data_IF_339746613445
#
_entry.id   IF_339746613445
#
_cell.length_a   1.000
_cell.length_b   1.000
_cell.length_c   1.000
_cell.angle_alpha   90.00
_cell.angle_beta   90.00
_cell.angle_gamma   90.00
#
_symmetry.space_group_name_H-M   'P 1'
#
loop_
_entity.id
_entity.type
_entity.pdbx_description
1 polymer ?
#
# COMPACT_ATOMS: atom_id res chain seq x y z
N UNK A 1 -13.91 8.38 -22.72
CA UNK A 1 -12.41 8.74 -22.62
C UNK A 1 -12.18 9.76 -23.51
N UNK A 2 -12.48 11.14 -23.12
CA UNK A 2 -12.46 12.66 -24.49
C UNK A 2 -11.21 13.68 -23.59
N UNK A 3 -10.33 13.57 -23.86
CA UNK A 3 -8.71 15.00 -24.00
C UNK A 3 -9.37 15.63 -25.05
N UNK A 4 -9.17 17.50 -24.71
CA UNK A 4 -9.01 17.95 -25.35
C UNK A 4 -7.28 18.69 -25.56
N UNK A 5 -7.13 18.79 -27.15
CA UNK A 5 -6.03 18.92 -27.47
C UNK A 5 -5.67 20.39 -27.61
N UNK A 6 -4.98 20.70 -26.97
CA UNK A 6 -3.80 22.11 -27.04
C UNK A 6 -3.60 22.52 -28.32
N UNK A 7 -3.80 23.98 -28.76
CA UNK A 7 -3.10 24.15 -30.43
C UNK A 7 -1.66 24.09 -30.17
N UNK A 8 -1.25 23.58 -30.80
CA UNK A 8 0.06 23.16 -30.69
C UNK A 8 0.42 21.63 -30.91
N UNK A 9 -0.76 20.23 -30.55
CA UNK A 9 -0.58 18.54 -30.53
C UNK A 9 0.61 17.78 -30.13
N UNK A 10 1.13 18.70 -29.20
CA UNK A 10 1.76 18.18 -28.35
C UNK A 10 1.52 17.55 -26.80
N UNK A 11 0.09 17.98 -26.49
CA UNK A 11 -0.50 17.64 -24.79
C UNK A 11 -2.31 17.86 -24.69
N UNK A 12 -2.37 17.30 -24.29
CA UNK A 12 -3.92 17.28 -24.35
C UNK A 12 -4.31 16.96 -22.87
N UNK A 13 -5.32 18.27 -22.47
CA UNK A 13 -5.89 18.26 -20.79
C UNK A 13 -7.32 17.53 -20.52
N UNK A 14 -7.30 17.24 -19.27
CA UNK A 14 -8.34 16.31 -18.85
C UNK A 14 -9.83 17.09 -18.73
N UNK A 15 -10.55 16.46 -18.31
CA UNK A 15 -12.09 17.26 -18.91
C UNK A 15 -12.32 17.45 -17.36
N UNK A 16 -12.35 19.51 -17.37
CA UNK A 16 -12.33 20.10 -16.36
C UNK A 16 -11.35 21.56 -16.62
N UNK A 17 -10.48 21.14 -17.23
CA UNK A 17 -9.12 22.16 -17.39
C UNK A 17 -8.88 22.40 -18.81
N UNK A 18 -8.82 23.70 -19.39
CA UNK A 18 -8.19 24.47 -20.35
C UNK A 18 -6.72 24.54 -20.60
N UNK A 19 -6.15 24.44 -21.97
CA UNK A 19 -4.77 24.73 -21.95
C UNK A 19 -4.23 26.41 -21.84
N UNK A 20 -3.24 26.65 -21.14
CA UNK A 20 -2.89 28.00 -20.93
C UNK A 20 -2.51 28.97 -22.83
N UNK A 21 -2.33 30.13 -22.37
CA UNK A 21 -2.38 30.26 -23.74
C UNK A 21 -1.10 30.17 -24.60
N UNK A 22 0.04 29.59 -24.38
CA UNK A 22 1.24 29.23 -24.05
C UNK A 22 1.39 27.74 -24.20
N UNK A 23 0.02 26.76 -24.45
CA UNK A 23 -0.14 25.32 -24.45
C UNK A 23 0.65 24.60 -23.64
N UNK A 24 1.41 24.98 -22.62
CA UNK A 24 2.56 24.17 -22.29
C UNK A 24 1.72 23.64 -20.05
N UNK A 25 0.80 24.51 -20.14
CA UNK A 25 0.35 23.87 -19.06
C UNK A 25 -1.12 24.00 -18.98
N UNK A 26 -1.79 22.87 -18.00
CA UNK A 26 -3.18 22.90 -17.89
C UNK A 26 -3.90 23.87 -16.75
N UNK A 27 -4.83 24.67 -17.29
CA UNK A 27 -5.54 25.22 -16.15
C UNK A 27 -7.04 24.81 -15.81
N UNK A 28 -7.61 24.63 -14.54
CA UNK A 28 -8.68 24.23 -14.48
C UNK A 28 -9.68 24.91 -14.52
N UNK A 29 -10.91 24.99 -15.17
CA UNK A 29 -11.60 26.00 -14.87
C UNK A 29 -12.92 26.26 -13.91
N UNK A 30 -12.69 28.03 -13.51
CA UNK A 30 -12.94 28.16 -12.11
C UNK A 30 -14.77 27.83 -12.15
N UNK A 31 -15.47 27.11 -12.64
CA UNK A 31 -16.83 27.16 -12.77
C UNK A 31 -16.92 25.11 -12.51
N UNK A 32 -16.36 24.22 -12.40
CA UNK A 32 -17.09 23.14 -12.49
C UNK A 32 -16.30 22.65 -10.96
N UNK A 33 -16.86 23.51 -10.01
CA UNK A 33 -16.89 22.79 -8.72
C UNK A 33 -18.01 21.75 -8.81
N UNK A 34 -17.20 20.29 -8.84
CA UNK A 34 -17.38 19.27 -8.41
C UNK A 34 -17.05 19.70 -6.81
N UNK A 35 -17.79 18.94 -5.51
CA UNK A 35 -17.33 19.15 -4.64
C UNK A 35 -16.72 17.89 -4.15
N UNK A 36 -15.39 17.70 -4.56
CA UNK A 36 -14.41 16.75 -3.58
C UNK A 36 -14.29 17.30 -2.60
N UNK A 37 -15.40 17.78 -1.95
CA UNK A 37 -15.63 16.85 -0.53
C UNK A 37 -15.83 14.97 -1.10
N UNK A 38 -14.49 14.50 -0.88
CA UNK A 38 -14.73 13.10 -0.54
C UNK A 38 -15.41 13.30 1.07
N UNK A 39 -16.79 12.41 1.34
CA UNK A 39 -17.34 12.67 2.25
C UNK A 39 -16.01 11.51 2.97
N UNK A 40 -16.00 12.03 4.50
CA UNK A 40 -14.63 11.38 5.41
C UNK A 40 -15.43 9.98 5.13
N UNK A 41 -14.85 8.77 4.92
CA UNK A 41 -15.51 7.84 5.37
C UNK A 41 -16.23 7.65 6.25
N UNK A 42 -17.52 7.36 6.70
CA UNK A 42 -18.04 7.23 7.76
C UNK A 42 -17.76 6.20 8.86
N UNK A 43 -17.13 7.07 10.05
CA UNK A 43 -16.22 6.09 10.85
C UNK A 43 -17.39 4.76 11.07
N UNK A 44 -16.35 3.89 11.09
CA UNK A 44 -17.54 2.44 11.26
C UNK A 44 -17.07 2.31 12.83
N UNK A 45 -18.34 1.55 13.73
CA UNK A 45 -18.39 1.29 14.70
C UNK A 45 -18.07 -0.18 15.01
N UNK A 46 -16.92 -0.42 15.59
CA UNK A 46 -16.66 -2.30 15.56
C UNK A 46 -17.86 -2.91 16.45
N UNK A 47 -18.42 -3.98 15.90
CA UNK A 47 -18.72 -5.14 16.56
C UNK A 47 -18.39 -5.68 17.07
N UNK A 48 -18.89 -6.13 18.54
CA UNK A 48 -18.56 -6.83 19.42
C UNK A 48 -17.63 -8.23 18.71
N UNK A 49 -17.66 -8.81 17.84
CA UNK A 49 -17.59 -10.11 17.89
C UNK A 49 -15.86 -9.56 16.91
N UNK A 50 -15.41 -8.19 16.82
CA UNK A 50 -14.28 -8.01 16.26
C UNK A 50 -13.92 -8.06 14.71
N UNK A 51 -15.05 -8.79 14.05
CA UNK A 51 -15.04 -9.18 12.83
C UNK A 51 -16.07 -8.21 11.98
N UNK A 52 -17.04 -7.87 12.30
CA UNK A 52 -18.11 -7.06 11.83
C UNK A 52 -17.63 -5.69 12.20
N UNK A 53 -18.31 -4.57 11.28
CA UNK A 53 -18.58 -3.53 11.33
C UNK A 53 -19.93 -3.10 11.04
N UNK A 54 -19.89 -1.49 11.12
CA UNK A 54 -21.55 -0.68 10.96
C UNK A 54 -21.37 0.30 10.95
N UNK A 55 -22.14 1.55 9.93
CA UNK A 55 -21.46 2.44 9.95
C UNK A 55 -21.86 3.30 11.34
N UNK A 56 -21.49 4.66 11.15
CA UNK A 56 -21.47 5.76 12.52
C UNK A 56 -22.74 5.63 13.03
N UNK A 57 -24.14 5.67 12.62
CA UNK A 57 -25.53 6.09 13.20
C UNK A 57 -25.80 4.36 12.89
N UNK A 58 -24.91 3.30 13.38
CA UNK A 58 -25.71 2.40 13.38
C UNK A 58 -25.19 1.39 14.54
N UNK A 59 -26.72 0.41 15.34
CA UNK A 59 -26.62 -0.25 16.06
C UNK A 59 -26.00 -1.93 15.53
N UNK A 60 -25.12 -2.71 16.41
CA UNK A 60 -24.91 -3.95 16.18
C UNK A 60 -25.85 -4.76 16.85
N UNK A 61 -26.43 -5.42 15.99
CA UNK A 61 -26.96 -6.73 16.39
C UNK A 61 -27.09 -8.09 16.27
N UNK A 62 -27.32 -9.51 17.24
CA UNK A 62 -27.09 -10.61 16.58
C UNK A 62 -27.84 -11.18 15.67
N UNK A 63 -27.82 -11.78 14.69
CA UNK A 63 -28.81 -12.20 14.01
C UNK A 63 -29.15 -13.94 14.27
N UNK A 64 -30.20 -14.20 13.60
CA UNK A 64 -30.71 -15.68 13.96
C UNK A 64 -29.45 -16.69 13.33
N UNK A 65 -28.93 -16.51 12.42
CA UNK A 65 -27.57 -17.12 11.69
C UNK A 65 -26.50 -17.17 12.71
N UNK A 66 -26.52 -16.46 13.96
CA UNK A 66 -25.33 -15.71 15.29
C UNK A 66 -24.02 -15.36 14.62
N UNK A 67 -24.71 -14.44 13.45
CA UNK A 67 -23.79 -13.47 12.41
C UNK A 67 -24.06 -11.42 13.03
N UNK A 68 -23.70 -11.01 12.45
CA UNK A 68 -24.08 -9.71 13.17
C UNK A 68 -24.54 -8.80 11.76
N UNK A 69 -26.03 -7.98 12.05
CA UNK A 69 -26.11 -7.09 11.50
C UNK A 69 -26.70 -5.99 12.15
N UNK A 70 -26.85 -4.75 10.99
CA UNK A 70 -26.88 -3.32 11.47
C UNK A 70 -28.24 -2.88 11.40
N UNK A 71 -28.60 -2.20 12.95
CA UNK A 71 -30.17 -1.98 12.58
C UNK A 71 -29.60 0.01 12.61
N UNK A 72 -30.30 0.87 11.57
CA UNK A 72 -30.05 1.86 11.04
C UNK A 72 -30.37 2.98 11.91
N UNK A 73 -30.49 2.76 13.39
CA UNK A 73 -30.72 3.62 14.09
C UNK A 73 -29.64 3.56 15.53
N UNK A 74 -29.10 4.67 16.13
CA UNK A 74 -28.33 4.33 16.91
C UNK A 74 -29.07 4.11 18.47
N UNK A 75 -28.76 3.39 19.16
CA UNK A 75 -28.35 2.50 20.30
C UNK A 75 -30.10 1.97 20.30
N UNK A 76 -30.06 1.08 19.12
CA UNK A 76 -31.47 0.42 18.93
C UNK A 76 -31.34 -0.69 20.03
N UNK A 77 -33.04 -1.02 20.06
CA UNK A 77 -32.77 -2.12 21.31
C UNK A 77 -32.97 -3.22 20.17
N UNK A 78 -32.03 -4.55 20.31
CA UNK A 78 -32.40 -5.87 18.88
C UNK A 78 -33.15 -6.40 19.82
N UNK A 79 -34.24 -6.64 19.01
CA UNK A 79 -35.59 -7.91 18.88
C UNK A 79 -34.98 -9.50 19.09
N UNK A 80 -36.13 -9.90 19.88
CA UNK A 80 -35.95 -11.45 19.84
C UNK A 80 -35.96 -12.04 18.97
N UNK A 81 -36.73 -11.57 17.92
CA UNK A 81 -36.45 -12.09 16.43
C UNK A 81 -35.15 -12.39 15.68
N UNK A 82 -34.51 -11.92 16.46
CA UNK A 82 -33.16 -11.50 15.54
C UNK A 82 -33.17 -11.08 13.81
N UNK A 83 -34.21 -10.24 14.01
CA UNK A 83 -34.53 -9.54 12.54
C UNK A 83 -34.26 -8.25 12.42
N UNK A 84 -35.48 -7.96 14.03
CA UNK A 84 -35.81 -6.73 13.66
C UNK A 84 -34.83 -5.71 14.90
N UNK A 85 -35.49 -4.63 14.89
CA UNK A 85 -34.34 -3.57 15.97
C UNK A 85 -35.86 -2.43 16.19
N UNK A 86 -35.50 -1.89 17.26
CA UNK A 86 -36.20 -0.78 17.35
C UNK A 86 -35.71 0.60 18.17
N UNK A 87 -36.17 1.57 18.37
CA UNK A 87 -35.01 3.06 18.95
C UNK A 87 -35.08 2.91 20.21
N UNK A 88 -34.03 3.50 20.81
CA UNK A 88 -34.08 3.10 22.21
C UNK A 88 -34.81 3.64 23.18
N UNK A 89 -35.09 2.69 24.39
CA UNK A 89 -36.33 2.94 25.03
C UNK A 89 -37.51 2.54 24.61
N UNK A 90 -37.82 1.59 23.77
CA UNK A 90 -39.60 1.02 23.22
C UNK A 90 -38.66 -0.67 23.11
N UNK A 91 -40.15 -1.18 23.26
CA UNK A 91 -40.47 -2.34 23.57
C UNK A 91 -41.25 -2.97 22.14
N UNK A 92 -40.39 -4.13 21.73
CA UNK A 92 -40.89 -4.83 20.49
C UNK A 92 -41.54 -5.58 20.75
N UNK A 93 -43.25 -5.26 19.70
CA UNK A 93 -43.83 -6.06 19.76
C UNK A 93 -43.98 -6.62 17.68
N UNK A 94 -43.50 -8.09 18.52
CA UNK A 94 -43.35 -9.10 17.12
C UNK A 94 -44.58 -9.10 16.96
N UNK A 95 -45.49 -9.13 17.66
CA UNK A 95 -47.26 -9.77 17.05
C UNK A 95 -47.69 -8.76 16.53
N UNK A 96 -47.57 -7.72 16.40
CA UNK A 96 -48.06 -6.35 15.68
C UNK A 96 -47.16 -5.68 14.55
N UNK A 97 -45.92 -6.07 14.89
CA UNK A 97 -45.28 -5.45 14.14
C UNK A 97 -44.65 -3.96 14.63
N UNK A 98 -44.52 -4.10 15.88
CA UNK A 98 -44.30 -2.73 16.25
C UNK A 98 -43.82 -2.01 17.23
N UNK A 99 -42.84 -1.35 17.80
CA UNK A 99 -42.38 -0.34 18.44
C UNK A 99 -42.82 0.12 19.78
N UNK A 100 -43.41 -0.27 20.96
CA UNK A 100 -43.98 0.36 21.57
C UNK A 100 -43.41 1.29 22.43
N UNK A 101 -44.17 2.12 22.65
CA UNK A 101 -43.53 3.44 23.44
C UNK A 101 -43.52 3.47 25.08
N UNK A 102 -43.28 3.68 26.03
CA UNK A 102 -44.04 3.53 27.41
C UNK A 102 -44.95 4.83 27.62
N UNK A 103 -44.66 5.54 26.86
CA UNK A 103 -45.67 6.77 26.85
C UNK A 103 -46.93 6.51 26.10
N UNK A 104 -46.49 5.27 25.36
CA UNK A 104 -48.35 4.95 24.53
C UNK A 104 -48.73 6.11 23.27
N UNK A 105 -47.90 6.92 22.98
CA UNK A 105 -48.34 8.16 22.03
C UNK A 105 -46.93 7.84 20.64
N UNK A 106 -46.28 7.48 21.09
CA UNK A 106 -45.41 6.76 19.33
C UNK A 106 -45.19 5.60 18.72
N UNK A 107 -45.65 4.66 18.74
CA UNK A 107 -45.58 3.27 18.12
C UNK A 107 -45.76 3.30 16.73
N UNK A 108 -44.19 2.95 16.40
CA UNK A 108 -43.05 3.02 14.90
C UNK A 108 -43.21 1.45 14.85
N UNK A 109 -43.23 1.43 13.28
CA UNK A 109 -42.87 0.28 13.06
C UNK A 109 -41.58 0.23 12.95
N UNK A 110 -41.83 -1.89 13.14
CA UNK A 110 -40.11 -2.11 13.69
C UNK A 110 -39.49 -2.24 11.99
N UNK A 111 -37.50 -1.71 12.75
CA UNK A 111 -36.77 -1.54 11.97
C UNK A 111 -36.06 -2.55 10.98
N UNK A 112 -35.71 -3.41 9.97
CA UNK A 112 -35.06 -4.56 9.71
C UNK A 112 -33.40 -4.04 10.01
N UNK A 113 -32.83 -5.09 10.63
CA UNK A 113 -31.46 -5.21 10.73
C UNK A 113 -30.80 -5.22 8.99
N UNK A 114 -29.90 -4.99 8.19
CA UNK A 114 -29.30 -5.43 7.49
C UNK A 114 -28.27 -5.93 7.64
N UNK A 115 -27.18 -6.59 6.69
CA UNK A 115 -26.21 -7.77 7.38
C UNK A 115 -25.17 -6.45 7.75
N UNK A 116 -24.08 -6.63 8.40
CA UNK A 116 -23.09 -5.96 9.02
C UNK A 116 -22.29 -6.46 7.89
N UNK A 117 -20.98 -4.99 7.95
CA UNK A 117 -20.10 -5.32 6.63
C UNK A 117 -19.45 -6.37 7.31
N UNK A 118 -18.38 -7.04 6.74
CA UNK A 118 -17.11 -7.75 7.23
C UNK A 118 -16.20 -7.00 7.42
N UNK A 119 -15.46 -6.73 8.69
CA UNK A 119 -14.17 -5.57 8.47
C UNK A 119 -13.32 -6.74 7.24
N UNK A 120 -13.34 -6.08 6.15
CA UNK A 120 -12.06 -6.23 5.31
C UNK A 120 -10.76 -6.48 6.49
N UNK A 121 -10.18 -7.30 6.49
CA UNK A 121 -8.77 -7.19 7.27
C UNK A 121 -7.90 -6.36 6.76
N UNK A 122 -7.07 -5.26 7.19
CA UNK A 122 -7.07 -3.80 6.90
C UNK A 122 -6.21 -4.10 6.05
N UNK A 123 -6.23 -3.64 4.40
CA UNK A 123 -5.59 -3.73 3.31
C UNK A 123 -4.26 -4.04 3.54
N UNK A 124 -2.78 -4.93 3.51
CA UNK A 124 -1.89 -4.73 3.60
C UNK A 124 -1.43 -2.95 3.70
N UNK A 125 -1.03 -2.88 4.42
CA UNK A 125 -0.94 -0.78 4.83
C UNK A 125 1.02 -1.31 3.30
N UNK A 126 0.16 -1.13 2.18
CA UNK A 126 1.13 -0.38 1.27
C UNK A 126 1.43 0.66 2.07
N UNK A 127 2.51 0.93 2.41
CA UNK A 127 3.63 1.91 2.85
C UNK A 127 3.24 2.41 0.96
N UNK A 128 2.39 3.62 1.14
CA UNK A 128 2.55 4.59 -0.10
C UNK A 128 4.22 5.03 -0.67
N UNK A 129 3.96 3.53 -1.37
CA UNK A 129 5.79 3.97 -2.04
C UNK A 129 5.74 5.13 -2.93
N UNK A 130 6.91 5.84 -3.17
CA UNK A 130 6.88 6.50 -4.16
C UNK A 130 7.56 5.89 -5.29
N UNK A 131 6.98 5.21 -6.28
CA UNK A 131 7.78 4.85 -7.43
C UNK A 131 9.16 6.07 -8.07
N UNK A 132 10.38 5.71 -8.11
CA UNK A 132 11.90 6.22 -8.75
C UNK A 132 11.08 6.27 -10.09
N UNK A 133 11.61 7.09 -11.20
CA UNK A 133 11.94 7.21 -12.08
C UNK A 133 11.99 6.19 -13.13
N UNK A 134 12.50 5.06 -12.75
CA UNK A 134 12.81 4.14 -13.58
C UNK A 134 11.97 3.21 -13.40
N UNK A 135 11.01 2.89 -12.51
CA UNK A 135 9.42 2.05 -12.55
C UNK A 135 9.87 0.79 -11.97
N UNK A 136 10.99 0.78 -11.04
CA UNK A 136 11.77 -0.29 -10.87
C UNK A 136 12.29 0.10 -9.11
N UNK A 137 12.33 1.12 -8.87
CA UNK A 137 13.17 1.33 -7.49
C UNK A 137 11.50 2.13 -6.77
N UNK A 138 11.26 1.95 -5.32
CA UNK A 138 10.11 2.55 -4.80
C UNK A 138 10.67 2.50 -3.28
N UNK A 139 10.56 4.50 -3.17
CA UNK A 139 11.27 4.46 -1.39
C UNK A 139 9.52 4.91 -0.67
N UNK A 140 9.54 4.89 0.38
CA UNK A 140 8.87 5.13 1.45
C UNK A 140 8.31 6.19 1.52
N UNK A 141 7.21 6.02 1.75
CA UNK A 141 6.20 7.83 2.27
C UNK A 141 7.50 8.99 2.54
N UNK A 142 7.25 9.68 2.00
CA UNK A 142 8.62 11.17 1.98
C UNK A 142 9.67 11.32 2.08
N UNK A 143 10.08 10.05 1.28
CA UNK A 143 11.50 9.59 0.95
C UNK A 143 11.69 10.12 -0.49
N UNK A 144 12.95 11.16 -0.91
CA UNK A 144 13.35 11.66 -2.10
C UNK A 144 13.88 10.59 -3.07
N UNK A 145 13.73 10.06 -4.45
CA UNK A 145 14.36 9.56 -5.03
C UNK A 145 15.78 9.67 -5.49
N UNK A 146 16.38 9.39 -5.10
CA UNK A 146 18.20 9.91 -5.38
C UNK A 146 18.68 8.92 -6.80
N UNK A 147 19.37 9.62 -7.35
CA UNK A 147 20.04 8.86 -8.44
C UNK A 147 21.57 8.49 -7.76
N UNK A 148 21.68 6.48 -7.92
CA UNK A 148 22.81 6.27 -7.40
C UNK A 148 23.61 6.03 -8.79
N UNK A 149 23.32 5.50 -10.14
CA UNK A 149 23.87 5.22 -11.29
C UNK A 149 22.96 5.61 -12.28
N UNK A 150 23.69 5.05 -13.74
CA UNK A 150 22.32 5.57 -14.82
C UNK A 150 21.22 4.92 -14.43
N UNK A 151 21.03 3.84 -13.76
CA UNK A 151 19.73 2.90 -13.81
C UNK A 151 19.41 2.73 -12.34
N UNK A 152 20.26 3.21 -11.46
CA UNK A 152 19.89 2.78 -10.00
C UNK A 152 19.17 4.13 -9.03
N UNK A 153 18.47 3.90 -8.72
CA UNK A 153 17.84 4.84 -7.64
C UNK A 153 17.96 4.65 -6.39
N UNK A 154 18.18 5.27 -5.08
CA UNK A 154 17.85 4.96 -3.84
C UNK A 154 17.35 6.12 -3.04
N UNK A 155 17.10 5.89 -1.95
CA UNK A 155 15.86 6.76 -0.88
C UNK A 155 16.66 7.48 -0.04
N UNK A 156 16.89 8.46 -0.61
CA UNK A 156 16.91 9.85 0.55
C UNK A 156 16.16 9.88 2.15
N UNK A 157 15.64 9.40 3.19
CA UNK A 157 14.88 9.85 4.10
C UNK A 157 14.69 11.03 4.09
N UNK A 158 15.15 11.95 3.53
CA UNK A 158 14.58 13.49 3.68
C UNK A 158 13.69 13.82 2.37
N UNK A 159 12.53 14.57 2.81
CA UNK A 159 11.94 15.48 1.83
C UNK A 159 12.01 16.28 1.45
N UNK A 160 11.98 16.06 -0.50
CA UNK A 160 12.42 17.22 -1.62
C UNK A 160 13.91 17.41 -1.29
N UNK A 161 14.70 16.33 -1.23
CA UNK A 161 16.22 16.16 -0.69
C UNK A 161 16.80 16.56 -1.81
N UNK A 162 17.69 17.40 -2.12
CA UNK A 162 19.17 17.85 -3.15
C UNK A 162 19.99 16.56 -3.08
N UNK A 163 19.69 15.76 -4.63
CA UNK A 163 20.66 15.19 -4.56
C UNK A 163 21.85 15.36 -5.03
N UNK A 164 23.22 14.96 -4.03
CA UNK A 164 24.65 15.26 -4.36
C UNK A 164 25.17 14.64 -5.64
N UNK A 165 26.13 15.37 -6.41
CA UNK A 165 26.48 14.96 -7.63
C UNK A 165 27.82 13.72 -7.44
N UNK A 166 27.84 13.04 -6.08
CA UNK A 166 28.82 11.85 -5.67
C UNK A 166 27.38 10.79 -5.80
N UNK A 167 26.42 10.93 -5.80
CA UNK A 167 25.41 9.48 -5.92
C UNK A 167 24.86 9.02 -4.81
N UNK A 168 25.81 9.62 -3.73
CA UNK A 168 25.93 8.92 -2.30
C UNK A 168 25.46 9.50 -1.27
N UNK A 169 25.36 11.06 -1.29
CA UNK A 169 24.88 11.98 -0.30
C UNK A 169 23.70 12.72 -0.68
N UNK A 170 22.73 12.92 0.09
CA UNK A 170 21.58 13.68 -0.30
C UNK A 170 21.49 15.01 1.20
N UNK A 171 21.00 16.09 0.57
CA UNK A 171 20.90 17.32 1.66
C UNK A 171 19.41 17.69 1.82
N UNK A 172 18.79 18.38 2.53
CA UNK A 172 17.87 18.86 2.83
C UNK A 172 17.50 20.11 1.40
N UNK A 173 16.15 20.37 1.57
CA UNK A 173 15.68 21.31 0.35
C UNK A 173 16.36 22.67 0.71
N UNK A 174 16.98 23.61 -0.32
CA UNK A 174 17.24 24.57 -0.43
C UNK A 174 19.05 24.78 0.35
N UNK A 175 19.62 23.37 0.12
CA UNK A 175 21.09 24.14 0.13
C UNK A 175 21.73 22.75 -0.61
N UNK A 176 23.36 23.13 -0.52
CA UNK A 176 24.19 22.72 -1.73
C UNK A 176 25.01 21.85 -1.09
N UNK A 177 25.32 21.19 -2.09
CA UNK A 177 26.54 19.77 -1.39
C UNK A 177 27.79 20.67 -1.72
N UNK A 178 28.63 20.56 -0.72
CA UNK A 178 29.77 20.62 -0.16
C UNK A 178 30.63 19.37 -0.03
N UNK A 179 30.94 18.93 -1.20
CA UNK A 179 31.71 17.10 -1.46
C UNK A 179 32.69 17.52 -0.81
N UNK A 180 33.42 18.79 -0.93
CA UNK A 180 34.93 18.62 -0.20
C UNK A 180 35.07 18.70 1.48
N UNK A 181 34.19 19.19 2.24
CA UNK A 181 33.89 18.96 3.51
C UNK A 181 33.04 18.08 4.10
N UNK A 182 32.35 17.69 3.00
CA UNK A 182 31.36 16.54 3.60
C UNK A 182 29.87 17.63 4.13
N UNK A 183 29.66 18.62 3.61
CA UNK A 183 28.64 19.38 4.35
C UNK A 183 27.27 20.01 3.16
N UNK A 184 26.20 20.20 3.95
CA UNK A 184 25.39 20.71 3.10
C UNK A 184 25.36 22.19 3.53
N UNK A 185 25.59 23.12 2.65
CA UNK A 185 25.56 24.50 3.21
C UNK A 185 24.74 25.30 2.76
N UNK A 186 24.05 25.94 3.73
CA UNK A 186 23.12 26.95 3.77
C UNK A 186 23.42 28.58 3.48
N UNK A 187 22.59 29.89 2.70
CA UNK A 187 23.11 30.86 3.49
C UNK A 187 22.55 30.85 4.57
N UNK A 188 21.98 30.14 5.60
CA UNK A 188 22.05 30.70 7.53
C UNK A 188 23.02 29.22 8.31
N UNK A 189 23.88 28.67 7.71
CA UNK A 189 24.73 27.27 8.47
C UNK A 189 25.03 26.65 8.05
N UNK A 190 26.17 25.49 8.13
CA UNK A 190 26.66 24.40 7.45
C UNK A 190 26.12 23.19 8.35
N UNK A 191 25.43 22.30 7.52
CA UNK A 191 24.92 20.54 8.27
C UNK A 191 25.48 19.51 7.83
N UNK A 192 26.31 18.52 8.52
CA UNK A 192 27.18 17.17 7.55
C UNK A 192 25.80 16.80 6.60
N UNK A 193 26.48 16.25 5.77
CA UNK A 193 25.86 15.93 4.91
C UNK A 193 25.24 14.75 5.22
N UNK A 194 23.68 14.28 5.06
CA UNK A 194 23.43 12.57 5.24
C UNK A 194 24.13 11.65 3.99
N UNK A 195 23.92 10.62 4.72
CA UNK A 195 24.67 9.48 3.76
C UNK A 195 23.12 9.03 3.41
N UNK A 196 22.97 8.74 2.12
CA UNK A 196 22.15 7.50 1.79
C UNK A 196 22.81 6.47 2.32
N UNK A 197 21.69 5.88 3.14
CA UNK A 197 22.07 4.50 3.64
C UNK A 197 21.78 3.39 2.18
N UNK A 198 23.06 2.87 1.44
CA UNK A 198 23.13 1.74 0.91
C UNK A 198 22.16 1.14 1.95
N UNK A 199 20.87 0.53 0.70
CA UNK A 199 19.75 -0.34 1.20
C UNK A 199 20.96 -1.09 2.05
N UNK A 200 20.86 -1.91 3.01
CA UNK A 200 21.84 -2.47 3.96
C UNK A 200 20.91 -4.05 3.45
N UNK A 201 21.67 -4.70 3.00
CA UNK A 201 21.39 -6.38 2.39
C UNK A 201 21.79 -6.95 3.50
N UNK A 202 20.91 -8.03 3.82
CA UNK A 202 21.08 -8.87 5.02
C UNK A 202 21.58 -9.76 4.39
N UNK A 203 23.05 -10.44 4.55
CA UNK A 203 23.26 -11.23 4.03
C UNK A 203 22.49 -12.57 4.43
N UNK A 204 22.07 -13.40 3.38
CA UNK A 204 21.81 -14.80 3.98
C UNK A 204 22.87 -15.92 3.74
N UNK A 205 23.92 -15.59 2.81
CA UNK A 205 25.10 -16.64 2.29
C UNK A 205 25.82 -15.80 1.31
N UNK A 206 26.93 -16.54 1.13
CA UNK A 206 27.93 -15.76 0.10
C UNK A 206 27.00 -15.38 -1.23
N UNK A 207 26.08 -16.45 -1.52
CA UNK A 207 25.60 -15.83 -2.85
C UNK A 207 24.20 -14.95 -3.55
N UNK A 208 23.89 -15.30 -1.65
CA UNK A 208 21.90 -14.86 -1.91
C UNK A 208 21.73 -13.21 -0.44
N UNK A 209 20.83 -13.32 -0.64
CA UNK A 209 20.33 -11.80 0.37
C UNK A 209 19.14 -11.40 0.85
N UNK A 210 19.13 -10.67 1.72
CA UNK A 210 17.35 -9.99 1.61
C UNK A 210 17.92 -8.30 1.71
N UNK A 211 16.86 -7.86 1.10
CA UNK A 211 16.57 -6.37 1.74
C UNK A 211 16.38 -6.10 3.24
N UNK A 212 17.03 -4.51 3.53
CA UNK A 212 16.94 -3.84 4.75
C UNK A 212 15.77 -4.58 5.65
N UNK A 213 15.43 -4.84 6.92
CA UNK A 213 14.61 -5.37 7.76
C UNK A 213 14.04 -6.48 7.64
N UNK A 214 14.48 -7.08 6.62
CA UNK A 214 14.13 -8.37 6.27
C UNK A 214 14.82 -9.96 7.06
N UNK A 215 14.60 -10.52 7.48
CA UNK A 215 15.05 -12.35 7.63
C UNK A 215 15.28 -13.16 6.89
N UNK A 216 17.13 -13.54 6.52
CA UNK A 216 16.78 -15.07 6.06
C UNK A 216 16.35 -15.71 6.73
N UNK A 217 15.39 -16.64 5.81
CA UNK A 217 14.89 -17.94 6.47
C UNK A 217 14.97 -19.20 5.27
N UNK A 218 15.24 -20.51 5.73
CA UNK A 218 15.81 -21.19 4.56
C UNK A 218 13.83 -21.23 3.71
N UNK A 219 13.96 -22.50 2.31
CA UNK A 219 13.07 -22.99 1.55
C UNK A 219 13.06 -24.24 1.65
N UNK A 220 11.78 -24.66 1.22
CA UNK A 220 12.07 -26.33 1.34
C UNK A 220 13.32 -26.90 0.36
N UNK A 221 13.35 -26.34 -0.86
CA UNK A 221 14.30 -26.28 -2.02
C UNK A 221 15.74 -26.41 -1.34
N UNK A 222 16.07 -25.91 -0.01
CA UNK A 222 17.59 -25.59 0.42
C UNK A 222 17.70 -24.59 0.20
N UNK A 223 17.22 -23.26 -0.77
CA UNK A 223 17.96 -21.96 -1.23
C UNK A 223 16.95 -20.85 0.37
N UNK A 224 17.69 -19.82 0.12
CA UNK A 224 17.64 -19.01 0.95
C UNK A 224 15.89 -18.22 0.56
N UNK A 225 15.08 -17.45 1.48
CA UNK A 225 14.21 -16.82 1.03
C UNK A 225 14.02 -15.81 1.97
N UNK A 226 13.27 -14.00 1.72
CA UNK A 226 13.51 -13.45 2.85
C UNK A 226 12.18 -13.44 3.10
N UNK A 227 12.00 -13.50 4.69
CA UNK A 227 10.56 -12.64 5.68
C UNK A 227 10.84 -11.57 5.28
N UNK A 228 9.66 -10.40 5.20
CA UNK A 228 9.39 -9.22 5.33
C UNK A 228 9.26 -8.57 6.70
N UNK A 229 9.92 -8.80 7.58
CA UNK A 229 9.91 -9.05 9.11
C UNK A 229 11.53 -8.93 9.70
N UNK A 230 11.18 -7.80 10.42
CA UNK A 230 13.01 -7.86 11.09
C UNK A 230 12.84 -9.03 12.26
N UNK A 231 13.87 -10.11 12.28
CA UNK A 231 14.29 -10.67 13.46
C UNK A 231 13.07 -12.13 13.43
N UNK A 232 12.29 -12.30 12.11
CA UNK A 232 11.74 -12.84 12.59
C UNK A 232 11.84 -14.66 12.60
N UNK A 233 10.94 -15.57 13.18
CA UNK A 233 10.53 -16.71 13.31
C UNK A 233 9.99 -17.53 12.14
N UNK A 234 11.12 -18.14 11.50
CA UNK A 234 11.15 -18.97 10.47
C UNK A 234 10.64 -20.23 10.89
N UNK A 235 9.74 -20.60 10.16
CA UNK A 235 8.35 -21.45 10.18
C UNK A 235 8.85 -23.20 9.67
N UNK A 236 8.64 -23.99 10.34
CA UNK A 236 9.16 -25.36 10.13
C UNK A 236 8.16 -25.89 8.85
N UNK A 237 7.63 -24.88 8.01
CA UNK A 237 6.65 -25.57 7.15
C UNK A 237 7.19 -25.21 5.35
N UNK A 238 8.53 -24.30 6.10
CA UNK A 238 9.98 -23.69 4.97
C UNK A 238 8.99 -22.75 4.10
N UNK A 239 7.89 -22.32 3.77
CA UNK A 239 7.39 -21.21 3.31
C UNK A 239 6.90 -19.91 4.16
N UNK A 240 6.27 -19.81 5.20
CA UNK A 240 6.05 -19.07 5.95
C UNK A 240 7.18 -18.71 7.56
N UNK A 241 6.86 -17.28 7.73
CA UNK A 241 7.73 -16.55 8.86
C UNK A 241 6.44 -15.82 9.87
N UNK A 242 6.83 -15.85 11.14
CA UNK A 242 6.03 -15.49 11.95
C UNK A 242 7.34 -13.82 12.81
N UNK A 243 6.45 -12.99 13.45
CA UNK A 243 7.36 -12.17 13.87
C UNK A 243 8.07 -12.52 15.13
N UNK A 244 8.91 -11.75 15.89
CA UNK A 244 9.74 -11.98 16.77
C UNK A 244 8.89 -12.21 17.99
N UNK A 245 9.22 -13.15 19.00
CA UNK A 245 8.28 -13.63 20.01
C UNK A 245 7.25 -14.29 19.54
N UNK A 246 6.68 -14.63 18.72
CA UNK A 246 5.48 -15.32 18.23
C UNK A 246 6.26 -16.43 17.71
N UNK A 247 5.52 -18.04 18.31
CA UNK A 247 5.41 -19.29 17.40
C UNK A 247 4.37 -19.66 16.17
N UNK A 248 5.27 -20.72 15.24
CA UNK A 248 3.87 -21.05 14.10
C UNK A 248 3.32 -22.02 14.51
N UNK A 249 2.15 -22.10 14.75
CA UNK A 249 1.14 -22.62 14.53
C UNK A 249 0.79 -23.26 12.75
N UNK A 250 0.90 -24.39 12.37
CA UNK A 250 0.92 -24.84 11.08
C UNK A 250 -0.45 -25.30 10.49
N UNK A 251 -1.32 -25.90 11.66
CA UNK A 251 -2.04 -26.51 11.69
C UNK A 251 -3.57 -25.53 12.08
N UNK A 252 -3.34 -24.42 12.56
CA UNK A 252 -4.04 -22.93 12.45
C UNK A 252 -3.84 -22.30 10.91
N UNK A 253 -2.63 -21.87 10.68
CA UNK A 253 -2.30 -21.22 9.84
C UNK A 253 -1.37 -19.87 10.23
N UNK A 254 -1.09 -19.61 11.59
CA UNK A 254 -1.10 -18.35 12.39
C UNK A 254 0.34 -18.62 13.30
N UNK A 255 0.30 -17.18 13.48
CA UNK A 255 1.54 -17.17 14.43
C UNK A 255 0.60 -16.61 16.06
N UNK A 256 1.02 -17.82 17.16
CA UNK A 256 0.52 -17.78 18.60
C UNK A 256 1.59 -16.90 19.64
N UNK A 257 1.00 -16.08 20.01
CA UNK A 257 2.19 -15.44 21.22
C UNK A 257 1.53 -15.97 22.63
N UNK A 258 2.49 -15.88 23.48
CA UNK A 258 1.64 -16.53 25.16
C UNK A 258 1.26 -16.27 25.41
N UNK A 259 0.50 -15.17 25.13
CA UNK A 259 -1.54 -14.05 25.66
C UNK A 259 -2.39 -14.51 24.75
N UNK A 260 -2.32 -15.67 24.14
CA UNK A 260 -3.65 -16.22 23.39
C UNK A 260 -3.73 -15.26 21.94
N UNK A 261 -2.96 -14.20 21.53
CA UNK A 261 -2.84 -13.46 20.66
C UNK A 261 -2.46 -14.38 19.07
N UNK A 262 -3.43 -14.17 18.07
CA UNK A 262 -3.26 -14.99 16.99
C UNK A 262 -3.34 -14.36 15.52
N UNK A 263 -2.06 -14.06 14.99
CA UNK A 263 -1.89 -13.82 13.94
C UNK A 263 -1.80 -14.20 12.87
N UNK A 264 -2.17 -13.58 11.35
CA UNK A 264 -2.00 -14.86 10.54
C UNK A 264 -0.02 -14.81 10.22
N UNK A 265 0.18 -15.67 9.65
CA UNK A 265 1.77 -15.91 9.56
C UNK A 265 2.07 -15.15 8.13
N UNK A 266 3.44 -15.05 7.63
CA UNK A 266 3.59 -13.95 6.14
C UNK A 266 4.18 -15.23 5.59
N UNK A 267 4.35 -14.80 4.07
CA UNK A 267 5.02 -16.00 3.61
C UNK A 267 6.07 -15.73 3.07
N UNK A 268 7.24 -16.22 2.76
CA UNK A 268 8.97 -16.05 2.72
C UNK A 268 8.63 -15.18 0.98
N UNK A 269 9.95 -14.56 0.49
CA UNK A 269 9.98 -14.60 -0.87
C UNK A 269 11.26 -15.26 -1.25
N UNK A 270 11.55 -15.43 -2.15
CA UNK A 270 13.11 -15.81 -3.07
C UNK A 270 14.38 -14.53 -2.30
N UNK A 271 15.37 -14.90 -1.89
CA UNK A 271 16.51 -14.45 -1.59
C UNK A 271 17.00 -13.98 -3.26
N UNK A 272 17.39 -12.54 -2.78
CA UNK A 272 18.26 -11.84 -4.18
C UNK A 272 19.62 -12.53 -4.14
N UNK A 273 20.06 -12.82 -5.32
CA UNK A 273 21.69 -13.14 -5.70
C UNK A 273 22.62 -12.12 -5.24
N UNK A 274 23.33 -12.22 -4.61
CA UNK A 274 24.63 -10.81 -4.47
C UNK A 274 25.18 -11.27 -5.36
N UNK A 275 25.92 -10.10 -5.52
CA UNK A 275 26.46 -9.22 -7.14
C UNK A 275 26.41 -10.12 -8.04
N UNK A 276 24.40 -10.35 -8.58
CA UNK A 276 24.07 -10.20 -10.05
C UNK A 276 24.97 -9.41 -10.56
N UNK A 277 26.14 -9.32 -11.00
CA UNK A 277 26.72 -8.87 -12.43
C UNK A 277 25.63 -9.42 -13.10
N UNK A 278 24.54 -8.50 -13.67
CA UNK A 278 23.49 -9.30 -14.89
C UNK A 278 25.01 -9.38 -15.98
N UNK A 279 25.60 -10.41 -16.53
CA UNK A 279 25.93 -10.14 -18.11
C UNK A 279 25.05 -9.64 -19.02
N UNK A 280 25.26 -8.37 -18.96
CA UNK A 280 24.66 -7.69 -19.86
C UNK A 280 23.90 -8.73 -21.13
N UNK A 281 22.96 -9.27 -21.21
CA UNK A 281 22.47 -10.60 -22.00
C UNK A 281 21.19 -9.74 -23.10
N UNK A 282 22.28 -9.26 -24.37
CA UNK A 282 21.74 -8.78 -24.93
C UNK A 282 20.78 -10.04 -25.48
N UNK A 283 19.63 -9.27 -26.15
CA UNK A 283 18.31 -10.46 -26.52
C UNK A 283 18.76 -10.36 -27.40
N UNK A 284 19.45 -12.00 -28.18
CA UNK A 284 20.02 -12.16 -29.50
C UNK A 284 18.56 -12.65 -30.45
N UNK A 285 18.93 -11.35 -31.40
CA UNK A 285 17.52 -12.03 -31.92
C UNK A 285 18.05 -12.77 -33.86
N UNK A 286 19.35 -12.88 -33.99
CA UNK A 286 19.72 -13.96 -35.12
C UNK A 286 21.05 -13.33 -34.82
N UNK A 287 22.09 -14.08 -35.73
CA UNK A 287 23.46 -14.14 -35.84
C UNK A 287 24.14 -12.72 -35.86
N UNK A 288 23.86 -12.12 -36.46
CA UNK A 288 24.51 -10.64 -36.71
C UNK A 288 23.32 -9.52 -36.14
N UNK A 289 22.31 -9.70 -35.00
CA UNK A 289 21.62 -8.89 -34.63
C UNK A 289 21.34 -8.90 -33.23
N UNK A 290 21.58 -8.41 -32.23
CA UNK A 290 21.18 -8.29 -30.62
C UNK A 290 20.38 -7.23 -29.95
N UNK A 291 19.58 -7.23 -29.02
CA UNK A 291 18.71 -6.19 -28.68
C UNK A 291 19.22 -5.95 -27.27
N UNK A 292 19.25 -4.94 -26.36
CA UNK A 292 19.67 -4.26 -25.62
C UNK A 292 18.67 -5.12 -24.47
N UNK A 293 19.41 -5.26 -22.98
CA UNK A 293 18.15 -5.56 -22.11
C UNK A 293 17.02 -5.00 -21.70
N UNK A 294 15.73 -5.52 -21.73
CA UNK A 294 14.44 -5.16 -21.84
C UNK A 294 14.07 -4.98 -23.02
N UNK A 295 14.74 -5.21 -23.87
CA UNK A 295 14.18 -5.13 -25.31
C UNK A 295 13.42 -6.10 -26.35
N UNK A 296 12.23 -6.52 -26.85
CA UNK A 296 12.06 -7.64 -27.68
C UNK A 296 12.36 -7.65 -28.84
N UNK A 297 12.92 -8.68 -29.68
CA UNK A 297 13.31 -8.66 -31.67
C UNK A 297 11.44 -8.47 -31.84
N UNK A 298 11.89 -7.84 -33.00
CA UNK A 298 10.80 -7.45 -34.02
C UNK A 298 11.23 -7.28 -35.16
N UNK A 299 10.55 -8.65 -36.19
CA UNK A 299 11.22 -8.14 -37.69
C UNK A 299 10.30 -7.52 -38.70
N UNK A 300 11.35 -6.79 -38.92
CA UNK A 300 11.10 -5.39 -40.12
C UNK A 300 10.45 -6.34 -41.05
N UNK A 301 9.44 -5.43 -42.23
CA UNK A 301 8.97 -5.59 -43.36
C UNK A 301 10.38 -6.17 -44.83
N UNK A 302 11.60 -5.48 -44.51
CA UNK A 302 12.49 -5.87 -45.21
C UNK A 302 13.16 -6.93 -44.82
N UNK A 303 12.71 -7.91 -43.94
CA UNK A 303 13.05 -9.49 -43.72
C UNK A 303 14.34 -9.05 -42.47
N UNK A 304 14.73 -7.58 -41.92
CA UNK A 304 15.47 -7.19 -40.58
C UNK A 304 15.18 -7.33 -39.35
N UNK A 305 15.73 -7.61 -38.26
CA UNK A 305 15.43 -7.45 -36.81
C UNK A 305 15.91 -6.35 -36.42
N UNK A 306 14.92 -5.91 -35.64
CA UNK A 306 14.71 -4.24 -34.71
C UNK A 306 14.33 -4.73 -33.66
N UNK A 307 14.70 -3.80 -32.50
CA UNK A 307 14.19 -3.70 -30.97
C UNK A 307 13.27 -2.93 -30.86
N UNK A 308 12.47 -3.70 -30.39
CA UNK A 308 11.20 -3.14 -29.62
C UNK A 308 11.33 -2.61 -28.17
N UNK A 309 10.82 -1.60 -27.75
CA UNK A 309 11.08 -1.32 -26.19
C UNK A 309 9.84 -2.34 -25.32
#
# INVERSE_FOLDING_TARGET
>A
PQSVPCTGGHRCCPRGSHCSADGESCIPDPGTGVPHRVPAAPRAVPCPDGTSECPDDATCCVTASGAWGCCPMPQASCCADKVHCCPHATTCDLARGRCLSPSGDRDVPLSTAFPAWKRQPPAPVGLRQVLCPDGRSACPDGATCCQLSLTQYGCCPLQNAVCCSDRQHCCPQGTTCDLTHSTCTSLGGSTALAALPAAGEVKCDEETSCPDGNTCCQLSSGAWGCCPLEKAVCCPDHVHCCPQGYICDPKGGSCLQGGGTRLPWVRKTPALPRGAQVTSGNVKCDDETSCPDGSTCCRLSLGTWGCCP
#
